data_IF_724699033254
#
_entry.id   IF_724699033254
#
_cell.length_a   1.000
_cell.length_b   1.000
_cell.length_c   1.000
_cell.angle_alpha   90.00
_cell.angle_beta   90.00
_cell.angle_gamma   90.00
#
_symmetry.space_group_name_H-M   'P 1'
#
loop_
_entity.id
_entity.type
_entity.pdbx_description
1 polymer ?
#
# COMPACT_ATOMS: atom_id res chain seq x y z
N UNK A 1 -11.18 -19.67 2.44
CA UNK A 1 -10.15 -19.56 1.68
C UNK A 1 -8.79 -19.34 2.21
N UNK A 2 -8.65 -18.01 2.26
CA UNK A 2 -7.42 -17.54 3.35
C UNK A 2 -7.12 -18.60 4.12
N UNK A 3 -8.11 -18.83 5.23
CA UNK A 3 -7.40 -19.60 6.31
C UNK A 3 -7.27 -21.24 5.69
N UNK A 4 -8.44 -21.63 5.26
CA UNK A 4 -8.18 -22.96 4.47
C UNK A 4 -7.14 -23.48 3.86
N UNK A 5 -6.12 -22.30 3.15
CA UNK A 5 -4.79 -22.33 2.58
C UNK A 5 -3.92 -21.82 3.31
N UNK A 6 -4.13 -21.58 4.41
CA UNK A 6 -3.16 -20.41 5.30
C UNK A 6 -2.13 -19.45 3.93
N UNK A 7 -2.90 -18.86 3.80
CA UNK A 7 -2.71 -17.57 2.53
C UNK A 7 -1.79 -16.43 3.54
N UNK A 8 -2.48 -16.71 4.65
CA UNK A 8 -2.07 -15.56 5.60
C UNK A 8 -0.19 -15.32 5.95
N UNK A 9 0.12 -16.63 5.67
CA UNK A 9 1.94 -17.15 5.90
C UNK A 9 2.20 -17.32 4.80
N UNK A 10 2.00 -16.68 4.17
CA UNK A 10 2.75 -16.14 3.06
C UNK A 10 2.71 -14.32 3.57
N UNK A 11 4.26 -14.36 3.02
CA UNK A 11 4.84 -12.70 3.39
C UNK A 11 3.97 -11.90 2.55
N UNK A 12 2.90 -11.76 2.84
CA UNK A 12 1.56 -11.17 1.64
C UNK A 12 0.70 -10.62 2.71
N UNK A 13 0.44 -9.30 2.66
CA UNK A 13 -0.74 -8.09 3.43
C UNK A 13 -1.87 -9.00 3.45
N UNK A 14 -2.44 -9.29 4.68
CA UNK A 14 -3.22 -9.62 4.95
C UNK A 14 -4.82 -8.84 5.54
N UNK A 15 -5.86 -8.41 4.83
CA UNK A 15 -6.90 -7.60 4.41
C UNK A 15 -7.74 -8.29 6.04
N UNK A 16 -8.01 -6.95 6.54
CA UNK A 16 -9.24 -6.92 7.81
C UNK A 16 -9.77 -6.05 7.76
N UNK A 17 -10.98 -6.42 8.50
CA UNK A 17 -12.48 -5.84 8.41
C UNK A 17 -12.05 -4.37 8.56
N UNK A 18 -10.94 -3.87 9.51
CA UNK A 18 -11.08 -2.51 9.34
C UNK A 18 -9.81 -1.73 8.28
N UNK A 19 -8.95 -2.92 7.81
CA UNK A 19 -8.77 -2.27 5.99
C UNK A 19 -9.61 -2.35 5.32
N UNK A 20 -10.83 -2.67 5.50
CA UNK A 20 -11.80 -2.47 4.61
C UNK A 20 -12.91 -1.28 5.07
N UNK A 21 -12.77 -0.95 5.83
CA UNK A 21 -14.00 1.13 6.33
C UNK A 21 -12.82 1.57 6.40
N UNK A 22 -11.20 1.08 6.54
CA UNK A 22 -10.09 2.55 6.58
C UNK A 22 -10.75 3.85 5.78
N UNK A 23 -10.65 4.76 6.05
CA UNK A 23 -10.16 6.30 5.42
C UNK A 23 -9.32 6.15 4.45
N UNK A 24 -8.71 6.86 3.49
CA UNK A 24 -7.97 6.86 2.25
C UNK A 24 -7.07 7.05 2.89
N UNK A 25 -5.96 6.21 3.09
CA UNK A 25 -4.45 6.46 3.67
C UNK A 25 -3.43 7.08 2.15
N UNK A 26 -2.99 8.57 3.15
CA UNK A 26 -1.78 9.63 2.24
C UNK A 26 -0.89 9.19 3.37
N UNK A 27 0.05 8.70 2.37
CA UNK A 27 1.54 8.20 3.06
C UNK A 27 2.70 9.37 2.16
N UNK A 28 3.08 9.85 3.09
CA UNK A 28 4.58 11.30 2.82
C UNK A 28 5.81 10.42 3.02
N UNK A 29 6.41 10.28 2.05
CA UNK A 29 7.84 9.75 2.17
C UNK A 29 8.67 10.54 1.40
N UNK A 30 10.04 10.10 2.14
CA UNK A 30 11.10 10.82 1.11
C UNK A 30 12.30 11.23 2.07
N UNK A 31 13.40 11.91 1.28
CA UNK A 31 14.57 12.39 2.12
C UNK A 31 14.59 13.22 3.80
N UNK A 32 15.47 12.96 4.60
CA UNK A 32 15.17 13.93 5.62
C UNK A 32 14.83 15.63 5.26
N UNK A 33 14.51 16.29 5.85
CA UNK A 33 14.08 17.80 5.23
C UNK A 33 13.51 17.82 4.01
N UNK A 34 13.11 17.44 3.87
CA UNK A 34 12.30 17.65 2.68
C UNK A 34 10.72 18.68 2.79
N UNK A 35 10.12 18.53 3.34
CA UNK A 35 9.18 19.26 4.26
C UNK A 35 7.74 18.15 4.39
N UNK A 36 7.74 16.90 4.63
CA UNK A 36 6.72 15.96 4.45
C UNK A 36 5.53 16.55 5.53
N UNK A 37 6.27 16.76 7.09
CA UNK A 37 5.60 17.31 8.11
C UNK A 37 4.68 18.77 7.78
N UNK A 38 5.42 19.55 7.37
CA UNK A 38 5.03 21.06 7.05
C UNK A 38 4.27 20.60 6.21
N UNK A 39 4.23 19.43 4.76
CA UNK A 39 2.92 19.79 3.98
C UNK A 39 1.35 19.18 4.75
N UNK A 40 1.99 18.48 5.98
CA UNK A 40 0.87 17.66 6.57
C UNK A 40 0.22 19.11 7.21
N UNK A 41 0.54 19.74 7.85
CA UNK A 41 0.55 20.70 8.33
C UNK A 41 -0.37 21.78 7.34
N UNK A 42 -0.12 22.20 6.00
CA UNK A 42 -0.12 22.96 4.84
C UNK A 42 -2.02 22.59 4.43
N UNK A 43 -1.78 21.21 4.14
CA UNK A 43 -3.11 20.33 3.59
C UNK A 43 -4.09 20.78 4.71
N UNK A 44 -3.69 19.87 6.03
CA UNK A 44 -5.01 19.88 7.14
C UNK A 44 -5.15 21.85 7.15
N UNK A 45 -4.58 22.62 7.11
CA UNK A 45 -4.54 23.85 7.50
C UNK A 45 -4.76 24.13 9.25
N UNK A 46 -3.02 23.91 9.63
CA UNK A 46 -2.89 23.65 10.99
C UNK A 46 -1.58 24.36 11.37
N UNK A 47 -1.22 24.89 10.05
CA UNK A 47 0.25 26.02 10.31
C UNK A 47 0.60 26.94 11.48
N UNK A 48 -0.97 27.87 11.79
CA UNK A 48 -0.85 28.95 12.33
C UNK A 48 -1.47 28.10 13.77
N UNK A 49 -1.42 27.36 13.72
CA UNK A 49 -1.87 26.95 15.34
C UNK A 49 -0.76 25.92 16.00
N UNK A 50 -1.84 25.91 17.39
CA UNK A 50 -0.49 24.95 18.49
C UNK A 50 -1.55 23.76 17.88
N UNK A 51 -1.36 22.91 17.00
CA UNK A 51 -1.81 22.13 16.68
C UNK A 51 -1.22 21.43 15.75
N UNK A 52 0.01 22.23 15.03
CA UNK A 52 0.90 21.37 13.87
C UNK A 52 1.84 20.60 14.74
N UNK A 53 2.40 19.78 13.92
CA UNK A 53 3.25 18.60 13.77
C UNK A 53 4.73 19.20 13.79
N UNK A 54 5.32 19.04 14.69
CA UNK A 54 6.81 19.88 14.94
C UNK A 54 7.22 19.63 13.54
N UNK A 55 7.62 20.84 12.88
CA UNK A 55 8.89 21.36 12.25
C UNK A 55 9.87 21.77 12.72
N UNK A 56 11.18 20.67 12.29
CA UNK A 56 12.79 21.42 12.51
C UNK A 56 13.54 20.89 11.77
N UNK A 57 14.52 21.63 11.73
CA UNK A 57 16.01 21.72 11.04
C UNK A 57 16.85 20.57 12.11
N UNK A 58 16.38 19.85 12.70
CA UNK A 58 16.98 18.67 13.52
C UNK A 58 16.62 17.43 12.64
N UNK A 59 17.20 16.44 12.75
CA UNK A 59 15.88 15.34 12.92
C UNK A 59 14.89 14.50 13.29
N UNK A 60 14.08 15.71 13.49
CA UNK A 60 13.01 15.85 14.17
C UNK A 60 11.88 14.89 14.00
N UNK A 61 11.26 14.28 13.63
CA UNK A 61 10.81 12.64 12.70
C UNK A 61 11.61 11.48 13.08
N UNK A 62 11.85 11.54 13.74
CA UNK A 62 12.26 9.64 14.33
C UNK A 62 11.15 8.65 14.39
N UNK A 63 9.93 9.34 14.51
CA UNK A 63 8.40 8.74 14.62
C UNK A 63 7.49 8.71 12.90
N UNK A 64 6.98 7.01 13.31
CA UNK A 64 5.78 7.00 12.36
C UNK A 64 5.12 8.00 13.02
N UNK A 65 4.45 9.18 12.28
CA UNK A 65 2.86 9.84 12.74
C UNK A 65 1.54 9.37 11.89
N UNK A 66 0.52 9.18 12.72
CA UNK A 66 -0.71 8.70 12.01
C UNK A 66 -1.38 10.20 12.70
N UNK A 67 -1.77 10.61 11.39
CA UNK A 67 -2.56 12.02 11.79
C UNK A 67 -3.88 11.57 11.33
N UNK A 68 -4.88 11.93 11.94
CA UNK A 68 -6.66 11.26 11.74
C UNK A 68 -7.22 12.05 12.41
N UNK A 69 -8.91 12.03 11.89
CA UNK A 69 -9.53 12.63 12.77
C UNK A 69 -9.85 12.47 14.45
N UNK A 70 -10.00 13.48 15.24
CA UNK A 70 -11.07 13.17 16.53
C UNK A 70 -11.49 14.17 16.90
N UNK A 71 -12.65 14.06 17.63
CA UNK A 71 -13.31 15.05 18.10
C UNK A 71 -12.81 16.64 19.11
N UNK A 72 -11.28 16.03 19.55
CA UNK A 72 -10.42 17.17 20.10
C UNK A 72 -8.87 16.78 19.42
N UNK A 73 -7.77 17.87 19.80
CA UNK A 73 -6.75 17.45 19.60
C UNK A 73 -5.56 16.37 20.61
N UNK A 74 -5.55 15.28 20.47
CA UNK A 74 -4.88 14.47 21.35
C UNK A 74 -3.61 13.92 20.84
N UNK A 75 -2.87 13.94 21.08
CA UNK A 75 -1.92 12.23 21.23
C UNK A 75 -2.27 10.95 21.65
N UNK A 76 -1.68 10.48 20.58
CA UNK A 76 -1.57 8.83 21.39
C UNK A 76 -0.38 7.65 20.97
N UNK A 77 -0.27 7.21 22.18
CA UNK A 77 0.71 6.23 22.30
C UNK A 77 0.92 5.16 20.96
N UNK A 78 1.92 4.70 20.47
CA UNK A 78 1.94 3.70 19.55
C UNK A 78 1.39 1.81 19.99
N UNK A 79 1.69 2.09 21.00
CA UNK A 79 1.11 1.22 21.73
C UNK A 79 -0.78 0.88 22.38
N UNK A 80 -1.01 2.40 22.85
CA UNK A 80 -2.86 2.17 22.47
C UNK A 80 -3.19 2.62 21.18
N UNK A 81 -2.54 3.28 20.21
CA UNK A 81 -2.95 2.93 18.77
C UNK A 81 -2.85 1.69 18.41
N UNK A 82 -2.17 0.60 18.26
CA UNK A 82 -2.19 -0.45 18.11
C UNK A 82 -3.08 -1.41 18.98
N UNK A 83 -3.49 -1.21 19.88
CA UNK A 83 -4.75 -2.16 20.65
C UNK A 83 -5.98 -1.87 20.45
N UNK A 84 -6.36 -0.77 19.58
CA UNK A 84 -8.00 -0.46 18.72
C UNK A 84 -8.03 -1.38 17.85
N UNK A 85 -8.33 -2.31 17.83
CA UNK A 85 -8.82 -3.03 16.33
C UNK A 85 -9.21 -2.48 15.46
N UNK A 86 -10.33 -1.69 15.77
CA UNK A 86 -11.25 -0.81 14.97
C UNK A 86 -10.31 0.06 13.94
N UNK A 87 -8.90 0.35 14.32
CA UNK A 87 -8.38 1.69 13.63
C UNK A 87 -7.22 0.87 12.23
N UNK A 88 -7.32 -0.48 12.23
CA UNK A 88 -6.61 -1.13 11.51
C UNK A 88 -4.82 -1.37 11.53
N UNK A 89 -4.42 -0.51 12.57
CA UNK A 89 -3.18 -0.64 12.94
C UNK A 89 -2.62 -1.79 13.82
N UNK A 90 -3.73 -2.67 14.46
CA UNK A 90 -2.75 -4.11 15.27
C UNK A 90 -2.21 -4.19 14.68
N UNK A 91 -2.08 -4.77 13.68
CA UNK A 91 -0.59 -5.91 12.77
C UNK A 91 0.62 -5.20 13.00
N UNK A 92 0.51 -3.87 13.84
CA UNK A 92 2.25 -3.34 13.93
C UNK A 92 3.04 -3.56 14.64
N UNK A 93 1.73 -4.32 15.93
CA UNK A 93 2.08 -4.97 17.15
C UNK A 93 3.68 -6.09 16.66
N UNK A 94 3.29 -6.74 15.85
CA UNK A 94 3.94 -7.87 15.06
C UNK A 94 5.82 -6.96 15.36
N UNK A 95 6.23 -5.72 15.40
CA UNK A 95 7.38 -4.93 14.78
C UNK A 95 7.73 -4.99 16.64
N UNK A 96 7.23 -4.84 17.36
CA UNK A 96 7.75 -5.33 18.67
C UNK A 96 7.80 -3.57 19.21
N UNK A 97 8.26 -3.88 20.31
CA UNK A 97 8.18 -2.86 21.58
C UNK A 97 8.86 -1.36 21.13
N UNK A 98 9.96 -1.83 20.44
CA UNK A 98 11.11 -0.90 19.98
C UNK A 98 10.49 0.00 18.79
N UNK A 99 9.30 -0.95 17.97
CA UNK A 99 9.02 0.17 17.23
C UNK A 99 7.97 0.91 17.72
N UNK A 100 6.85 0.08 18.49
CA UNK A 100 5.66 1.46 19.40
C UNK A 100 5.98 2.39 19.91
N UNK A 101 7.30 2.39 20.57
CA UNK A 101 7.63 3.49 21.10
C UNK A 101 8.24 4.95 19.75
N UNK A 102 8.23 4.59 18.90
CA UNK A 102 8.77 5.42 17.78
C UNK A 102 7.50 5.19 16.83
N UNK A 103 5.86 4.73 17.05
CA UNK A 103 4.68 5.25 16.30
C UNK A 103 4.15 6.30 17.22
N UNK A 104 3.31 7.29 16.37
CA UNK A 104 2.57 7.85 17.45
C UNK A 104 1.20 8.22 16.43
N UNK A 105 0.47 8.26 16.95
CA UNK A 105 -1.54 8.69 16.63
C UNK A 105 -1.09 10.72 17.10
N UNK A 106 -1.66 11.05 16.28
CA UNK A 106 -2.43 12.44 16.30
C UNK A 106 -3.57 12.47 15.91
N UNK A 107 -4.53 13.18 16.70
CA UNK A 107 -6.20 13.42 16.26
C UNK A 107 -6.42 14.43 16.53
N UNK A 108 -6.97 14.88 15.34
CA UNK A 108 -7.50 16.13 15.25
C UNK A 108 -8.62 17.18 14.86
N UNK A 109 -9.80 17.79 15.30
CA UNK A 109 -11.22 17.92 14.65
C UNK A 109 -11.13 18.47 13.40
N UNK A 110 -10.65 18.16 12.52
CA UNK A 110 -10.24 19.15 10.89
C UNK A 110 -11.43 18.40 9.98
N UNK A 111 -11.98 18.88 9.00
CA UNK A 111 -13.08 18.38 8.50
C UNK A 111 -12.08 17.37 7.30
N UNK A 112 -10.87 18.08 6.71
CA UNK A 112 -10.41 17.07 5.76
C UNK A 112 -9.90 15.41 6.27
N UNK A 113 -9.43 15.61 7.98
CA UNK A 113 -9.60 14.70 8.34
C UNK A 113 -10.50 13.38 8.91
N UNK A 114 -11.55 13.79 8.71
CA UNK A 114 -12.47 13.23 8.53
C UNK A 114 -13.01 11.97 7.22
N UNK A 115 -12.09 12.39 6.04
CA UNK A 115 -12.13 11.70 4.48
C UNK A 115 -11.21 11.16 4.07
N UNK A 116 -9.58 11.41 5.26
CA UNK A 116 -8.56 10.99 4.79
C UNK A 116 -8.10 10.96 6.16
N UNK A 117 -6.76 9.74 6.40
CA UNK A 117 -5.55 9.66 6.93
C UNK A 117 -4.27 9.76 6.64
N UNK A 118 -3.48 10.84 7.36
CA UNK A 118 -2.55 11.28 6.87
C UNK A 118 -1.29 10.32 7.40
N UNK A 119 0.09 9.79 6.83
CA UNK A 119 0.99 8.88 7.42
C UNK A 119 2.21 9.94 7.18
N UNK A 120 2.84 10.48 8.26
CA UNK A 120 4.26 11.10 8.30
C UNK A 120 5.27 10.59 8.64
N UNK A 121 5.97 9.61 7.52
CA UNK A 121 7.39 8.90 7.94
C UNK A 121 8.32 9.35 8.04
N UNK A 122 9.44 8.82 8.92
CA UNK A 122 10.57 9.63 9.35
C UNK A 122 11.15 9.96 8.06
N UNK A 123 12.21 10.47 8.32
CA UNK A 123 13.32 10.97 7.27
C UNK A 123 14.10 10.06 6.46
N UNK A 124 14.08 9.73 5.52
CA UNK A 124 15.60 8.93 4.92
C UNK A 124 16.79 9.27 4.98
N UNK A 125 17.67 9.15 5.78
CA UNK A 125 19.02 9.51 5.87
C UNK A 125 19.90 8.52 5.65
N UNK A 126 20.36 8.89 4.31
CA UNK A 126 21.70 7.42 3.72
C UNK A 126 22.72 7.84 4.85
N UNK A 127 23.16 6.17 4.10
CA UNK A 127 24.04 5.77 5.63
C UNK A 127 23.90 5.52 7.14
N UNK A 128 22.94 5.70 7.82
CA UNK A 128 22.46 5.55 8.95
C UNK A 128 22.33 4.01 9.20
N UNK A 129 23.47 3.32 10.17
CA UNK A 129 23.25 2.12 10.05
C UNK A 129 21.83 1.41 10.63
N UNK A 130 21.11 1.06 9.89
CA UNK A 130 19.92 0.55 10.22
C UNK A 130 19.57 0.03 11.95
N UNK A 131 20.91 -0.54 12.11
CA UNK A 131 20.62 -1.16 13.80
C UNK A 131 20.27 0.01 15.06
N UNK A 132 20.80 1.42 14.58
CA UNK A 132 20.15 2.39 15.70
C UNK A 132 19.13 2.84 15.52
N UNK A 133 18.44 2.79 14.67
CA UNK A 133 17.00 2.44 14.67
C UNK A 133 15.84 1.84 15.75
N UNK A 134 16.80 0.52 15.78
CA UNK A 134 15.98 -0.37 16.98
C UNK A 134 14.76 -0.94 16.69
N UNK A 135 13.99 -1.05 15.48
CA UNK A 135 12.88 -1.26 14.70
C UNK A 135 13.89 -2.00 13.04
N UNK A 136 12.72 -2.94 12.35
CA UNK A 136 12.92 -3.11 11.04
C UNK A 136 12.12 -1.86 9.93
N UNK A 137 13.05 -0.84 9.70
CA UNK A 137 12.43 0.37 9.30
C UNK A 137 11.62 -0.13 7.63
N UNK A 138 12.29 -0.92 7.12
CA UNK A 138 12.12 -1.44 5.53
C UNK A 138 10.80 -2.00 5.60
N UNK A 139 10.18 -3.13 6.86
CA UNK A 139 9.16 -3.77 6.91
C UNK A 139 8.42 -2.82 6.83
N UNK A 140 8.86 -1.86 8.19
CA UNK A 140 7.21 -0.90 8.83
C UNK A 140 7.00 0.26 7.65
N UNK A 141 8.15 0.19 7.17
CA UNK A 141 7.52 1.38 5.87
C UNK A 141 7.12 0.63 4.56
N UNK A 142 7.38 -0.61 3.96
CA UNK A 142 6.04 -1.62 3.50
C UNK A 142 4.94 -1.55 3.86
N UNK A 143 4.65 -1.63 5.08
CA UNK A 143 3.32 -2.57 6.22
C UNK A 143 2.41 -0.97 5.76
N UNK A 144 2.94 -0.13 5.34
CA UNK A 144 2.58 1.59 5.09
C UNK A 144 2.01 1.51 3.50
N UNK A 145 3.50 1.67 3.12
CA UNK A 145 2.98 1.22 1.47
C UNK A 145 2.41 0.37 0.91
N UNK A 146 1.71 -0.63 1.70
CA UNK A 146 1.08 -1.47 1.27
C UNK A 146 -0.49 -1.15 1.47
N UNK A 147 -0.76 0.13 2.28
CA UNK A 147 -2.01 0.25 2.71
C UNK A 147 -2.38 1.49 2.26
N UNK A 148 -1.44 2.37 1.62
CA UNK A 148 -1.36 3.62 1.08
C UNK A 148 -2.65 3.54 -0.17
N UNK A 149 -3.73 4.75 0.04
CA UNK A 149 -4.24 4.65 -1.70
C UNK A 149 -3.85 5.96 -2.27
N UNK A 150 -2.55 6.72 -1.65
CA UNK A 150 -1.72 7.52 -2.33
C UNK A 150 -0.34 8.10 -1.46
N UNK A 151 0.43 7.58 -2.46
CA UNK A 151 1.99 8.42 -1.83
C UNK A 151 2.55 9.07 -2.27
N UNK A 152 2.76 10.21 -1.69
CA UNK A 152 3.70 11.52 -1.81
C UNK A 152 5.51 11.18 -1.37
N UNK A 153 6.28 10.92 -2.64
CA UNK A 153 7.44 10.88 -2.69
C UNK A 153 7.81 12.53 -2.14
N UNK A 154 8.45 12.91 -1.18
CA UNK A 154 8.78 14.60 -1.55
C UNK A 154 10.12 14.61 -1.55
N UNK A 155 10.86 15.45 -2.42
CA UNK A 155 12.02 15.80 -3.03
C UNK A 155 12.14 17.20 -2.48
N UNK A 156 13.43 17.63 -2.05
CA UNK A 156 13.88 18.80 -2.21
C UNK A 156 14.91 18.98 -2.81
N UNK A 157 14.89 20.21 -4.18
CA UNK A 157 16.00 20.46 -5.32
C UNK A 157 17.46 20.29 -4.18
N UNK A 158 17.55 20.22 -3.18
CA UNK A 158 19.07 19.98 -2.77
C UNK A 158 19.35 18.63 -2.52
N UNK A 159 18.89 17.63 -2.31
CA UNK A 159 18.92 16.59 -2.06
C UNK A 159 18.08 15.32 -3.54
N UNK A 160 18.86 15.19 -4.37
CA UNK A 160 18.01 14.96 -5.12
C UNK A 160 19.06 13.35 -5.40
N UNK A 161 20.00 13.10 -4.75
CA UNK A 161 21.08 12.22 -4.59
C UNK A 161 20.03 10.41 -3.91
N UNK A 162 19.97 9.32 -5.11
CA UNK A 162 19.41 7.98 -4.91
C UNK A 162 20.39 7.34 -3.91
N UNK A 163 20.41 7.19 -2.87
CA UNK A 163 21.45 6.37 -2.31
C UNK A 163 20.46 5.18 -1.50
N UNK A 164 21.61 4.01 -1.03
CA UNK A 164 20.74 2.67 -0.56
C UNK A 164 19.32 2.71 -0.30
N UNK A 165 18.89 3.67 0.91
CA UNK A 165 17.56 3.35 1.76
C UNK A 165 16.87 4.21 0.72
N UNK A 166 16.78 5.13 -0.26
CA UNK A 166 16.57 5.54 -1.20
C UNK A 166 15.96 4.57 -2.37
N UNK A 167 16.47 3.94 -3.07
CA UNK A 167 16.33 2.77 -3.66
C UNK A 167 15.61 1.94 -3.55
N UNK A 168 16.22 1.20 -1.92
CA UNK A 168 15.34 -0.03 -1.15
C UNK A 168 13.63 0.76 -0.99
N UNK A 169 13.09 1.99 -0.71
CA UNK A 169 11.67 2.65 -0.90
C UNK A 169 10.97 2.58 -2.19
N UNK A 170 12.02 3.03 -3.19
CA UNK A 170 10.91 2.57 -4.99
C UNK A 170 11.13 1.19 -5.58
N UNK A 171 12.35 0.48 -4.72
CA UNK A 171 11.99 -1.27 -4.82
C UNK A 171 10.36 -1.91 -4.56
N UNK A 172 9.96 -1.08 -3.05
CA UNK A 172 8.96 -1.63 -2.52
C UNK A 172 8.01 -0.67 -3.07
N UNK A 173 8.36 0.04 -3.57
CA UNK A 173 7.05 0.71 -4.54
C UNK A 173 6.58 -0.02 -5.86
N UNK A 174 7.29 -0.84 -6.24
CA UNK A 174 7.32 -1.67 -7.62
C UNK A 174 5.87 -2.17 -7.22
N UNK A 175 5.16 -1.61 -8.94
CA UNK A 175 3.85 -2.48 -8.60
C UNK A 175 2.43 -1.69 -7.92
N UNK A 176 3.00 -0.35 -7.47
CA UNK A 176 2.04 0.75 -7.03
C UNK A 176 2.37 1.70 -7.99
N UNK A 177 2.81 2.17 -8.90
CA UNK A 177 3.28 3.41 -9.55
C UNK A 177 2.41 4.14 -9.98
N UNK A 178 0.94 3.74 -9.86
CA UNK A 178 -0.74 4.46 -10.29
C UNK A 178 -0.83 5.39 -8.74
N UNK A 179 -0.26 4.92 -7.62
CA UNK A 179 -0.32 5.14 -6.26
C UNK A 179 0.63 6.76 -5.63
N UNK A 180 1.80 6.66 -6.78
CA UNK A 180 2.45 7.54 -6.43
C UNK A 180 2.02 8.83 -7.13
N UNK A 181 2.81 10.01 -6.28
CA UNK A 181 3.16 11.17 -6.92
C UNK A 181 4.15 11.83 -6.22
N UNK A 182 5.16 12.31 -6.90
CA UNK A 182 6.40 12.85 -6.74
C UNK A 182 6.00 14.27 -6.69
N UNK A 183 7.13 15.03 -5.61
CA UNK A 183 6.65 16.34 -4.88
C UNK A 183 8.37 16.48 -5.29
N UNK A 184 8.37 17.56 -5.75
CA UNK A 184 9.51 18.36 -5.95
C UNK A 184 9.27 19.79 -5.37
N UNK A 185 9.29 19.83 -3.62
CA UNK A 185 9.21 20.70 -2.70
C UNK A 185 9.92 22.24 -2.17
N UNK A 186 9.97 22.73 -1.98
CA UNK A 186 11.25 24.53 -2.00
C UNK A 186 11.60 24.48 -2.91
N UNK A 187 10.95 24.39 -4.47
CA UNK A 187 10.97 24.72 -5.96
C UNK A 187 11.34 26.98 -5.87
N UNK A 188 10.55 27.28 -5.42
CA UNK A 188 10.22 28.96 -4.91
C UNK A 188 11.51 28.92 -4.74
N UNK A 189 13.05 28.18 -4.31
CA UNK A 189 14.08 28.57 -4.12
C UNK A 189 15.05 28.83 -5.38
N UNK A 190 14.51 28.08 -6.45
CA UNK A 190 15.14 28.16 -7.75
C UNK A 190 14.93 29.03 -8.64
N UNK A 191 15.66 29.66 -9.78
CA UNK A 191 15.25 30.03 -10.70
C UNK A 191 14.82 29.04 -11.85
N UNK A 192 14.28 29.32 -13.51
CA UNK A 192 13.99 28.04 -14.33
C UNK A 192 14.89 27.26 -14.43
N UNK A 193 15.93 27.99 -14.55
CA UNK A 193 17.21 27.20 -15.41
C UNK A 193 17.43 25.85 -14.08
N UNK A 194 18.15 26.44 -12.60
CA UNK A 194 18.06 25.81 -11.78
C UNK A 194 17.20 24.48 -11.86
N UNK A 195 15.88 24.85 -12.35
CA UNK A 195 14.47 24.25 -12.14
C UNK A 195 14.41 23.28 -13.40
N UNK A 196 14.94 23.50 -14.36
CA UNK A 196 15.04 22.32 -15.35
C UNK A 196 15.96 21.44 -14.79
N UNK A 197 17.19 22.13 -14.64
CA UNK A 197 18.43 21.12 -14.12
C UNK A 197 18.01 19.83 -13.31
N UNK A 198 17.58 20.61 -11.85
CA UNK A 198 16.49 19.28 -11.01
C UNK A 198 15.84 18.78 -11.36
N UNK A 199 15.30 18.92 -12.14
CA UNK A 199 13.74 18.28 -12.75
C UNK A 199 14.55 17.05 -13.77
N UNK A 200 15.59 17.43 -14.35
CA UNK A 200 16.41 16.73 -15.21
C UNK A 200 17.58 15.48 -14.55
N UNK A 201 17.79 15.96 -13.42
CA UNK A 201 18.75 15.22 -12.49
C UNK A 201 18.00 14.30 -11.69
N UNK A 202 16.34 14.89 -11.35
CA UNK A 202 15.31 13.95 -10.26
C UNK A 202 15.52 12.55 -11.72
N UNK A 203 14.53 12.71 -12.44
CA UNK A 203 14.35 11.88 -13.65
C UNK A 203 15.55 10.67 -14.13
N UNK A 204 16.62 11.41 -13.87
CA UNK A 204 17.76 10.34 -14.51
C UNK A 204 18.11 9.76 -13.19
N UNK A 205 18.28 9.98 -11.88
CA UNK A 205 18.22 9.47 -10.72
C UNK A 205 17.18 8.33 -10.53
N UNK A 206 15.82 8.55 -10.99
CA UNK A 206 14.65 7.74 -10.63
C UNK A 206 15.14 6.73 -11.93
N UNK A 207 14.87 6.84 -13.17
CA UNK A 207 14.93 6.07 -13.91
C UNK A 207 15.62 4.81 -13.90
N UNK A 208 16.33 4.32 -13.51
CA UNK A 208 16.52 2.73 -12.36
C UNK A 208 15.40 1.98 -12.18
N UNK A 209 14.87 3.16 -11.19
CA UNK A 209 13.82 2.72 -10.52
C UNK A 209 12.64 2.40 -10.75
N UNK A 210 11.94 2.96 -11.69
CA UNK A 210 10.77 3.42 -11.73
C UNK A 210 10.28 2.56 -13.05
N UNK A 211 10.14 1.47 -12.89
CA UNK A 211 9.72 0.68 -14.46
C UNK A 211 8.50 0.85 -14.95
N UNK A 212 8.14 2.29 -15.52
CA UNK A 212 6.74 2.61 -16.34
C UNK A 212 7.62 3.02 -17.45
N UNK A 213 6.77 2.56 -18.82
CA UNK A 213 6.53 3.30 -20.01
C UNK A 213 6.37 5.10 -20.08
N UNK A 214 5.84 5.94 -19.21
CA UNK A 214 5.26 6.56 -19.01
C UNK A 214 5.98 7.30 -17.65
N UNK A 215 7.04 8.49 -17.70
CA UNK A 215 7.20 9.34 -16.65
C UNK A 215 6.08 9.64 -15.47
N UNK A 216 6.56 9.23 -14.45
CA UNK A 216 5.53 9.98 -13.15
C UNK A 216 5.28 11.30 -12.87
N UNK A 217 4.14 12.12 -13.03
CA UNK A 217 4.09 13.59 -12.62
C UNK A 217 4.14 13.35 -11.58
N UNK A 218 5.17 15.12 -11.49
CA UNK A 218 5.87 15.42 -10.30
C UNK A 218 5.50 17.06 -10.55
N UNK A 219 5.12 17.12 -9.17
CA UNK A 219 4.35 18.49 -8.99
C UNK A 219 5.11 19.17 -8.47
N UNK A 220 5.75 20.50 -8.80
CA UNK A 220 6.96 21.68 -8.35
C UNK A 220 6.22 22.17 -7.71
N UNK A 221 6.90 23.00 -6.35
CA UNK A 221 6.35 24.03 -5.91
C UNK A 221 7.03 24.60 -4.60
N UNK A 222 6.30 24.97 -3.87
CA UNK A 222 6.80 25.32 -2.05
C UNK A 222 5.31 24.84 -1.44
N UNK A 223 5.25 23.57 -0.95
CA UNK A 223 3.67 23.18 -0.10
C UNK A 223 3.45 23.77 1.25
N UNK A 224 3.45 25.38 1.20
CA UNK A 224 3.09 25.80 3.16
C UNK A 224 2.61 27.29 2.56
N UNK A 225 1.78 27.98 3.76
CA UNK A 225 1.35 29.24 3.46
C UNK A 225 2.22 30.30 3.66
N UNK A 226 3.02 30.55 3.35
CA UNK A 226 4.56 31.29 3.04
C UNK A 226 4.53 32.00 1.74
N UNK A 227 4.81 33.15 1.37
CA UNK A 227 4.99 34.08 0.23
C UNK A 227 6.32 33.14 -0.42
N UNK A 228 5.92 33.05 -2.16
CA UNK A 228 7.00 32.34 -2.62
C UNK A 228 8.41 33.79 -1.99
N UNK A 229 9.62 32.84 -2.36
CA UNK A 229 11.05 33.31 -2.15
C UNK A 229 11.59 34.46 -3.27
N UNK A 230 11.33 33.44 -4.65
CA UNK A 230 11.57 34.09 -5.64
C UNK A 230 10.28 34.53 -6.67
N UNK A 231 10.39 36.14 -6.88
CA UNK A 231 9.53 36.02 -8.22
C UNK A 231 9.75 35.73 -9.69
N UNK A 232 8.76 34.75 -10.28
CA UNK A 232 9.05 34.43 -11.63
C UNK A 232 7.99 33.50 -12.07
N UNK A 233 7.82 32.63 -11.16
CA UNK A 233 7.71 30.93 -11.36
C UNK A 233 5.75 30.85 -10.01
N UNK A 234 5.37 31.85 -9.66
CA UNK A 234 4.59 31.69 -9.06
C UNK A 234 3.26 31.03 -9.67
N UNK A 235 2.95 31.49 -10.62
CA UNK A 235 1.73 31.03 -11.04
C UNK A 235 1.70 29.85 -11.88
N UNK A 236 2.98 28.92 -12.07
CA UNK A 236 3.45 27.38 -12.16
C UNK A 236 3.21 26.82 -10.68
N UNK A 237 3.88 27.11 -9.61
CA UNK A 237 3.61 26.70 -8.29
C UNK A 237 2.22 26.61 -8.11
N UNK A 238 1.65 27.52 -8.25
CA UNK A 238 0.06 27.67 -7.65
C UNK A 238 -1.06 26.39 -8.44
N UNK A 239 -0.45 26.06 -9.94
CA UNK A 239 -1.49 25.91 -11.03
C UNK A 239 -0.88 24.11 -10.41
N UNK A 240 0.47 23.76 -10.19
CA UNK A 240 0.94 22.87 -9.59
C UNK A 240 0.26 22.13 -8.43
N UNK A 241 0.08 22.68 -7.34
CA UNK A 241 -0.82 22.94 -6.01
C UNK A 241 -1.78 22.78 -5.97
N UNK A 242 -2.61 23.45 -6.99
CA UNK A 242 -3.91 23.06 -7.75
C UNK A 242 -4.23 21.61 -8.03
N UNK A 243 -3.26 21.22 -9.28
CA UNK A 243 -3.42 20.04 -10.02
C UNK A 243 -3.40 19.00 -8.44
N UNK A 244 -2.25 18.97 -7.45
CA UNK A 244 -2.05 18.11 -6.86
C UNK A 244 -3.25 18.40 -5.55
N UNK A 245 -3.99 19.16 -5.39
CA UNK A 245 -5.07 18.98 -4.69
C UNK A 245 -6.19 18.42 -4.79
N UNK A 246 -6.44 18.35 -6.39
CA UNK A 246 -7.22 17.53 -7.56
C UNK A 246 -7.08 16.04 -7.11
N UNK A 247 -5.75 16.14 -7.19
CA UNK A 247 -5.36 14.45 -7.41
C UNK A 247 -5.39 13.77 -6.19
N UNK A 248 -5.64 14.33 -4.89
CA UNK A 248 -6.17 14.35 -3.26
C UNK A 248 -7.56 13.97 -3.35
N UNK A 249 -7.99 14.93 -4.02
CA UNK A 249 -9.68 14.99 -3.77
C UNK A 249 -10.05 14.16 -4.73
N UNK A 250 -9.88 13.63 -5.72
CA UNK A 250 -10.34 12.64 -6.79
C UNK A 250 -9.74 11.20 -6.19
N UNK A 251 -8.69 11.28 -5.61
CA UNK A 251 -8.69 10.06 -4.43
C UNK A 251 -9.49 9.51 -3.29
N UNK A 252 -9.57 10.99 -2.67
CA UNK A 252 -10.74 10.88 -1.89
C UNK A 252 -11.79 10.65 -2.68
N UNK A 253 -12.95 10.77 -3.02
CA UNK A 253 -13.56 10.38 -3.79
C UNK A 253 -13.91 9.32 -4.42
N UNK A 254 -13.04 8.83 -5.25
CA UNK A 254 -12.69 7.13 -5.69
C UNK A 254 -12.46 6.39 -4.64
N UNK A 255 -12.70 6.82 -3.61
CA UNK A 255 -12.47 5.21 -1.90
C UNK A 255 -12.92 4.11 -2.32
N UNK A 256 -13.85 4.02 -2.98
CA UNK A 256 -15.05 2.99 -3.51
C UNK A 256 -14.68 2.20 -4.25
N UNK A 257 -14.40 2.93 -5.37
CA UNK A 257 -14.19 2.17 -6.47
C UNK A 257 -11.89 1.32 -6.40
N UNK A 258 -11.67 2.17 -5.40
CA UNK A 258 -9.95 2.32 -4.74
C UNK A 258 -10.22 0.90 -4.12
N UNK A 259 -11.20 0.76 -3.05
CA UNK A 259 -11.46 -0.21 -2.70
C UNK A 259 -11.48 -1.90 -2.56
N UNK A 260 -12.75 -1.35 -3.93
CA UNK A 260 -12.95 -2.70 -4.66
C UNK A 260 -12.01 -3.21 -5.83
N UNK A 261 -11.28 -2.45 -6.44
CA UNK A 261 -10.09 -2.90 -6.56
C UNK A 261 -8.95 -3.26 -6.11
N UNK A 262 -8.81 -2.69 -4.49
CA UNK A 262 -7.98 -3.57 -3.91
C UNK A 262 -8.35 -4.97 -3.64
N UNK A 263 -9.65 -5.53 -3.46
CA UNK A 263 -10.34 -6.41 -2.88
C UNK A 263 -10.31 -7.17 -3.97
N UNK A 264 -10.53 -7.23 -5.01
CA UNK A 264 -10.54 -7.52 -6.22
C UNK A 264 -9.57 -8.34 -6.53
N UNK A 265 -8.37 -7.52 -6.49
CA UNK A 265 -6.86 -7.93 -6.53
C UNK A 265 -6.49 -8.89 -5.37
N UNK A 266 -7.11 -8.57 -4.00
CA UNK A 266 -6.72 -9.39 -3.01
C UNK A 266 -7.24 -10.86 -3.30
N UNK A 267 -8.63 -10.78 -3.25
CA UNK A 267 -9.50 -12.29 -3.77
C UNK A 267 -8.40 -13.08 -4.69
N UNK A 268 -8.06 -12.34 -6.03
CA UNK A 268 -7.76 -13.18 -6.78
C UNK A 268 -6.28 -13.47 -6.79
N UNK A 269 -5.80 -12.98 -5.64
CA UNK A 269 -3.74 -13.69 -5.35
C UNK A 269 -4.65 -15.08 -4.29
N UNK A 270 -5.58 -14.83 -3.52
CA UNK A 270 -6.27 -15.85 -2.77
C UNK A 270 -6.73 -17.15 -3.21
N UNK A 271 -7.17 -17.18 -4.51
CA UNK A 271 -7.84 -17.77 -5.46
C UNK A 271 -6.27 -18.52 -5.97
N UNK A 272 -5.54 -17.78 -6.80
CA UNK A 272 -4.19 -18.78 -7.19
C UNK A 272 -3.62 -19.07 -6.45
N UNK A 273 -3.39 -18.55 -4.82
CA UNK A 273 -2.61 -19.88 -4.27
C UNK A 273 -3.09 -20.66 -3.65
N UNK A 274 -4.72 -21.28 -3.66
CA UNK A 274 -5.66 -21.99 -3.46
C UNK A 274 -5.23 -22.86 -4.77
N UNK A 275 -5.33 -22.17 -5.88
CA UNK A 275 -5.01 -23.51 -6.95
C UNK A 275 -3.85 -24.06 -6.90
N UNK A 276 -2.61 -23.14 -6.38
CA UNK A 276 -1.52 -23.75 -6.62
C UNK A 276 -1.08 -24.75 -5.70
N UNK A 277 -1.71 -24.81 -5.06
CA UNK A 277 -1.53 -25.89 -3.41
C UNK A 277 -2.67 -26.32 -3.80
N UNK A 278 -3.86 -26.95 -4.31
CA UNK A 278 -4.47 -27.27 -4.99
C UNK A 278 -3.30 -28.62 -5.91
N UNK A 279 -2.92 -28.03 -7.07
CA UNK A 279 -2.24 -28.73 -8.20
C UNK A 279 -0.91 -29.38 -7.41
N UNK A 280 -0.57 -28.96 -6.38
CA UNK A 280 0.96 -29.63 -5.52
C UNK A 280 -0.20 -30.74 -5.07
N UNK A 281 -1.37 -31.07 -4.50
CA UNK A 281 -2.37 -32.28 -4.10
C UNK A 281 -2.49 -32.90 -5.28
N UNK A 282 -3.13 -32.89 -6.03
CA UNK A 282 -3.04 -33.25 -7.23
C UNK A 282 -1.97 -34.35 -7.95
N UNK A 283 -0.61 -33.50 -7.89
CA UNK A 283 0.30 -33.91 -8.32
C UNK A 283 0.92 -34.76 -7.37
N UNK A 284 0.59 -34.77 -6.60
CA UNK A 284 1.33 -35.61 -5.41
C UNK A 284 0.48 -37.27 -5.36
N UNK A 285 -0.92 -37.09 -5.65
CA UNK A 285 -2.17 -37.78 -5.43
C UNK A 285 -1.80 -38.58 -6.95
N UNK A 286 -1.70 -38.27 -8.15
CA UNK A 286 -1.23 -39.37 -8.87
C UNK A 286 0.08 -39.93 -9.01
N UNK A 287 0.96 -38.99 -8.62
CA UNK A 287 2.32 -39.98 -8.92
C UNK A 287 2.37 -40.94 -7.32
N UNK A 288 1.43 -41.10 -6.38
CA UNK A 288 1.53 -41.57 -4.88
C UNK A 288 1.48 -43.08 -5.35
N UNK A 289 2.52 -43.99 -5.36
CA UNK A 289 2.43 -45.00 -5.73
C UNK A 289 2.74 -45.87 -4.35
N UNK A 290 2.25 -47.09 -3.93
CA UNK A 290 2.45 -48.19 -2.55
C UNK A 290 4.23 -48.79 -2.45
N UNK A 291 4.82 -48.41 -3.65
CA UNK A 291 6.57 -48.63 -3.39
C UNK A 291 7.55 -47.55 -3.43
N UNK A 292 6.71 -46.12 -2.76
CA UNK A 292 7.58 -45.16 -2.76
C UNK A 292 7.84 -44.63 -1.35
N UNK A 293 8.19 -44.12 -0.78
CA UNK A 293 8.15 -43.27 0.31
C UNK A 293 7.31 -41.75 0.22
N UNK A 294 6.19 -41.30 0.68
CA UNK A 294 5.38 -40.80 0.37
C UNK A 294 5.79 -39.19 0.87
N UNK A 295 7.26 -39.21 1.92
CA UNK A 295 8.02 -38.38 2.11
C UNK A 295 8.82 -37.61 1.26
N UNK A 296 9.79 -38.58 0.62
CA UNK A 296 10.51 -38.11 -0.40
C UNK A 296 9.85 -37.37 -1.78
N UNK A 297 9.11 -38.48 -2.01
CA UNK A 297 7.98 -38.12 -2.91
C UNK A 297 7.42 -36.63 -2.90
N UNK A 298 6.88 -36.22 -1.99
CA UNK A 298 6.28 -34.84 -1.81
C UNK A 298 7.51 -33.72 -1.46
N UNK A 299 8.95 -34.22 -0.93
CA UNK A 299 10.23 -33.32 -0.83
C UNK A 299 10.21 -33.10 -2.40
N UNK A 300 10.24 -33.80 -2.83
CA UNK A 300 11.11 -33.95 -4.71
C UNK A 300 9.94 -33.30 -5.18
N UNK A 301 8.58 -33.37 -5.01
CA UNK A 301 7.72 -32.12 -6.11
C UNK A 301 7.97 -30.53 -5.43
N UNK A 302 7.93 -30.16 -4.32
CA UNK A 302 8.55 -29.13 -3.64
C UNK A 302 9.71 -28.36 -3.99
N UNK A 303 10.67 -29.47 -4.11
CA UNK A 303 11.84 -28.68 -4.39
C UNK A 303 11.72 -28.33 -5.86
N UNK A 304 11.23 -29.32 -6.58
CA UNK A 304 11.04 -29.36 -8.24
C UNK A 304 9.74 -29.41 -8.72
N UNK A 305 9.38 -27.99 -8.75
CA UNK A 305 7.92 -28.04 -9.02
C UNK A 305 7.87 -27.67 -10.36
N UNK A 306 9.02 -27.20 -10.99
CA UNK A 306 9.12 -27.91 -12.86
C UNK A 306 8.79 -28.27 -13.73
N UNK A 307 9.58 -29.28 -12.77
CA UNK A 307 9.60 -30.42 -13.44
C UNK A 307 8.12 -31.29 -13.35
N UNK A 308 7.56 -31.08 -12.57
CA UNK A 308 5.51 -31.42 -12.30
C UNK A 308 4.89 -30.16 -13.24
N UNK A 309 5.57 -29.59 -13.66
CA UNK A 309 4.76 -28.24 -14.30
C UNK A 309 3.48 -27.44 -13.76
N UNK A 310 3.47 -27.60 -12.46
CA UNK A 310 2.29 -27.17 -11.33
C UNK A 310 1.90 -25.59 -11.88
N UNK A 311 2.76 -24.64 -12.09
CA UNK A 311 2.46 -23.36 -12.32
C UNK A 311 2.53 -22.89 -13.63
N UNK A 312 2.78 -23.92 -14.53
CA UNK A 312 2.43 -23.71 -15.78
C UNK A 312 1.11 -24.51 -16.26
N UNK A 313 0.52 -25.33 -15.67
CA UNK A 313 -0.71 -26.04 -15.18
C UNK A 313 -1.72 -25.22 -15.00
N UNK A 314 -1.45 -24.72 -13.72
CA UNK A 314 -2.43 -23.32 -13.18
C UNK A 314 -2.17 -22.49 -14.00
N UNK A 315 -1.35 -21.97 -15.05
CA UNK A 315 -1.52 -21.02 -15.61
C UNK A 315 -2.73 -21.34 -17.08
N UNK A 316 -2.17 -22.77 -17.57
CA UNK A 316 -3.29 -22.61 -18.70
C UNK A 316 -4.37 -23.21 -18.39
N UNK A 317 -4.85 -24.12 -17.37
CA UNK A 317 -6.34 -24.37 -17.09
C UNK A 317 -7.46 -23.32 -16.09
N UNK A 318 -6.31 -22.63 -15.59
CA UNK A 318 -7.39 -21.39 -14.66
C UNK A 318 -7.58 -20.02 -15.05
N UNK A 319 -7.54 -19.68 -16.34
CA UNK A 319 -7.16 -17.98 -16.87
C UNK A 319 -6.25 -17.47 -16.06
N UNK A 320 -5.30 -17.63 -15.36
CA UNK A 320 -4.64 -16.83 -14.41
C UNK A 320 -3.44 -16.46 -15.60
N UNK A 321 -3.16 -14.83 -15.29
CA UNK A 321 -2.20 -14.09 -16.07
C UNK A 321 -0.94 -14.96 -15.50
N UNK A 322 -0.02 -14.63 -16.22
CA UNK A 322 1.70 -14.76 -15.94
C UNK A 322 2.37 -13.49 -14.97
N UNK A 323 1.53 -12.64 -14.90
CA UNK A 323 1.70 -11.58 -14.16
C UNK A 323 1.42 -11.48 -12.77
N UNK A 324 0.50 -12.36 -12.31
CA UNK A 324 -0.34 -12.63 -11.38
C UNK A 324 0.06 -13.54 -10.50
N UNK A 325 1.05 -14.66 -11.20
CA UNK A 325 1.70 -15.94 -10.75
C UNK A 325 2.75 -15.50 -9.73
N UNK A 326 2.77 -16.06 -8.26
CA UNK A 326 4.10 -15.86 -7.43
C UNK A 326 5.42 -16.48 -8.02
N UNK A 327 6.42 -15.97 -7.72
CA UNK A 327 7.84 -16.93 -7.25
C UNK A 327 7.44 -17.78 -7.06
N UNK A 328 8.78 -18.88 -7.40
CA UNK A 328 8.46 -20.51 -7.10
C UNK A 328 9.06 -20.93 -5.95
N UNK A 329 9.89 -19.39 -5.27
CA UNK A 329 10.73 -19.67 -4.13
C UNK A 329 9.92 -19.68 -3.20
N UNK A 330 8.81 -19.05 -3.29
CA UNK A 330 8.01 -18.40 -2.29
C UNK A 330 7.10 -19.56 -1.72
N UNK A 331 6.40 -20.08 -2.68
CA UNK A 331 6.09 -21.72 -2.69
C UNK A 331 7.18 -23.16 -1.57
N UNK A 332 8.27 -22.95 -2.21
CA UNK A 332 9.24 -23.90 -1.37
C UNK A 332 9.27 -23.10 0.15
N UNK A 333 9.57 -21.97 0.43
CA UNK A 333 9.77 -21.28 2.14
C UNK A 333 8.19 -21.94 2.79
N UNK A 334 7.18 -21.80 1.72
CA UNK A 334 5.82 -21.82 2.45
C UNK A 334 5.74 -23.42 2.89
N UNK A 335 6.26 -24.07 2.10
CA UNK A 335 5.67 -25.57 2.29
C UNK A 335 7.08 -26.24 3.33
N UNK A 336 8.10 -25.31 3.30
CA UNK A 336 8.81 -25.97 4.27
C UNK A 336 8.21 -25.73 5.92
N UNK A 337 7.48 -25.18 5.87
CA UNK A 337 6.82 -24.91 7.26
C UNK A 337 5.65 -25.78 7.15
N UNK A 338 4.91 -25.63 6.01
CA UNK A 338 3.30 -26.09 6.19
C UNK A 338 3.61 -27.16 5.24
N UNK A 339 3.39 -28.83 5.51
CA UNK A 339 3.92 -29.86 5.02
C UNK A 339 2.48 -30.12 4.08
N UNK A 340 2.92 -30.28 3.06
CA UNK A 340 1.56 -30.65 2.11
C UNK A 340 0.24 -31.04 2.42
N UNK A 341 0.65 -32.54 3.14
CA UNK A 341 -0.20 -33.53 3.48
C UNK A 341 -1.22 -32.89 4.80
N UNK A 342 -0.74 -31.40 5.37
CA UNK A 342 -1.67 -30.90 5.97
C UNK A 342 -3.16 -30.07 5.44
N UNK A 343 -2.64 -30.39 4.06
CA UNK A 343 -3.87 -29.58 2.94
C UNK A 343 -4.42 -30.74 2.57
N UNK A 344 -5.73 -30.40 1.75
CA UNK A 344 -6.88 -31.08 1.46
C UNK A 344 -7.27 -30.35 0.13
N UNK A 345 -7.57 -31.04 -0.79
CA UNK A 345 -8.03 -31.07 -1.99
C UNK A 345 -9.03 -29.87 -1.86
N UNK A 346 -9.24 -28.55 -2.88
CA UNK A 346 -10.76 -27.96 -3.34
C UNK A 346 -11.68 -28.79 -3.52
N UNK A 347 -11.69 -29.82 -4.11
CA UNK A 347 -12.91 -30.68 -4.39
C UNK A 347 -13.46 -31.26 -3.15
N UNK A 348 -13.20 -31.54 -2.16
CA UNK A 348 -12.85 -31.95 -0.62
C UNK A 348 -13.75 -30.72 -0.05
N UNK A 349 -14.08 -29.34 -0.11
CA UNK A 349 -14.62 -28.78 0.61
C UNK A 349 -15.66 -27.70 -0.72
N UNK A 350 -16.39 -28.72 -1.52
CA UNK A 350 -17.35 -28.55 -1.75
C UNK A 350 -18.49 -29.53 -1.21
N UNK A 351 -19.34 -28.57 -0.42
CA UNK A 351 -20.86 -29.28 -0.04
C UNK A 351 -21.12 -29.91 -1.04
N UNK A 352 -21.86 -31.17 -0.93
CA UNK A 352 -23.09 -32.33 -1.53
C UNK A 352 -24.55 -31.01 -1.90
N UNK A 353 -24.97 -30.32 -0.98
CA UNK A 353 -26.03 -29.45 -1.53
C UNK A 353 -25.43 -27.97 -1.32
N UNK A 354 -25.11 -27.16 -2.16
CA UNK A 354 -24.78 -25.26 -2.11
C UNK A 354 -23.42 -25.52 -3.28
N UNK A 355 -22.99 -24.26 -3.09
CA UNK A 355 -22.01 -23.99 -3.90
C UNK A 355 -20.54 -23.87 -3.46
N UNK A 356 -19.37 -24.62 -4.24
CA UNK A 356 -18.02 -24.56 -4.17
C UNK A 356 -17.68 -23.42 -3.21
N UNK A 357 -16.41 -22.98 -2.62
CA UNK A 357 -16.31 -22.63 -1.26
C UNK A 357 -15.39 -21.26 -2.90
N UNK A 358 -14.72 -22.22 -3.81
CA UNK A 358 -14.05 -21.25 -5.08
C UNK A 358 -15.18 -20.83 -5.81
N UNK A 359 -16.21 -21.22 -5.88
CA UNK A 359 -17.61 -20.60 -7.57
C UNK A 359 -17.56 -19.06 -6.16
N UNK A 360 -18.17 -19.68 -5.19
CA UNK A 360 -18.31 -17.95 -4.09
C UNK A 360 -17.23 -17.27 -4.54
N UNK A 361 -15.74 -17.13 -4.10
CA UNK A 361 -14.77 -17.06 -4.50
C UNK A 361 -14.92 -16.26 -6.01
N UNK A 362 -14.97 -16.74 -6.73
CA UNK A 362 -15.21 -16.24 -8.35
C UNK A 362 -16.58 -15.66 -8.67
N UNK A 363 -17.64 -16.11 -7.87
CA UNK A 363 -18.64 -15.23 -8.09
C UNK A 363 -18.77 -13.68 -7.08
N UNK A 364 -17.92 -13.98 -6.14
CA UNK A 364 -17.29 -12.35 -5.41
C UNK A 364 -16.34 -11.38 -6.24
N UNK A 365 -15.58 -12.30 -6.64
CA UNK A 365 -14.64 -10.88 -7.68
C UNK A 365 -15.31 -10.60 -9.13
N UNK A 366 -15.63 -11.31 -10.00
CA UNK A 366 -16.23 -11.30 -11.00
C UNK A 366 -18.15 -10.45 -10.81
N UNK A 367 -18.69 -10.96 -9.71
CA UNK A 367 -20.13 -10.33 -10.12
C UNK A 367 -20.31 -9.55 -8.33
N UNK A 368 -20.17 -9.31 -7.48
CA UNK A 368 -20.34 -8.89 -6.37
C UNK A 368 -19.50 -8.07 -6.12
N UNK A 369 -18.70 -8.01 -6.48
CA UNK A 369 -17.87 -6.61 -5.95
C UNK A 369 -18.04 -5.14 -6.94
N UNK A 370 -17.82 -5.78 -7.97
CA UNK A 370 -18.47 -4.85 -9.24
C UNK A 370 -20.00 -3.92 -9.17
N UNK A 371 -20.89 -5.34 -8.97
CA UNK A 371 -21.98 -4.68 -8.12
C UNK A 371 -22.24 -3.64 -7.34
N UNK A 372 -21.09 -3.60 -6.49
CA UNK A 372 -21.35 -2.67 -5.45
C UNK A 372 -21.05 -1.73 -5.79
N UNK A 373 -19.78 -1.58 -6.75
CA UNK A 373 -19.85 0.00 -7.16
C UNK A 373 -20.89 0.68 -8.30
N UNK A 374 -21.82 -0.56 -8.96
CA UNK A 374 -22.62 -0.01 -9.53
C UNK A 374 -23.95 0.89 -8.85
N UNK A 375 -23.86 0.17 -7.56
CA UNK A 375 -24.98 0.49 -6.73
C UNK A 375 -24.09 1.75 -5.69
N UNK A 376 -23.41 1.88 -5.66
CA UNK A 376 -22.68 3.19 -5.06
C UNK A 376 -22.93 4.41 -6.31
N UNK A 377 -22.21 4.19 -7.57
CA UNK A 377 -22.52 4.76 -8.37
C UNK A 377 -23.86 5.62 -9.23
N UNK A 378 -24.80 4.92 -8.68
CA UNK A 378 -25.93 4.96 -8.74
C UNK A 378 -26.63 6.08 -7.44
N UNK A 379 -26.36 5.32 -6.75
CA UNK A 379 -26.38 6.30 -5.23
C UNK A 379 -26.06 8.05 -5.90
N UNK A 380 -24.58 8.09 -5.43
CA UNK A 380 -24.03 8.86 -5.43
C UNK A 380 -24.67 10.28 -6.66
N UNK A 381 -24.97 9.61 -7.85
CA UNK A 381 -25.71 10.13 -8.97
C UNK A 381 -27.52 10.85 -8.11
N UNK A 382 -27.83 9.89 -7.88
CA UNK A 382 -29.47 10.27 -7.41
C UNK A 382 -29.31 11.50 -5.68
N UNK A 383 -28.04 11.69 -5.39
CA UNK A 383 -28.09 12.73 -4.70
C UNK A 383 -27.58 14.18 -4.95
N UNK A 384 -27.27 13.87 -6.12
CA UNK A 384 -26.51 15.26 -7.39
C UNK A 384 -27.67 16.17 -7.71
N UNK A 385 -28.92 15.15 -8.16
CA UNK A 385 -30.00 15.68 -8.81
C UNK A 385 -31.27 14.91 -8.08
N UNK A 386 -32.39 15.99 -7.82
CA UNK A 386 -33.79 15.55 -7.21
C UNK A 386 -34.13 14.18 -7.63
N UNK A 387 -34.16 13.13 -6.67
CA UNK A 387 -34.67 12.12 -6.49
C UNK A 387 -36.09 12.08 -6.39
N UNK A 388 -37.26 12.79 -7.45
CA UNK A 388 -38.79 12.75 -7.19
C UNK A 388 -39.09 11.18 -7.66
N UNK A 389 -39.46 10.74 -7.15
CA UNK A 389 -41.03 9.19 -7.24
C UNK A 389 -40.19 7.86 -7.98
N UNK A 390 -40.34 6.86 -7.69
CA UNK A 390 -40.92 5.89 -7.98
C UNK A 390 -40.82 4.73 -6.61
N UNK A 391 -41.61 4.92 -6.05
CA UNK A 391 -42.51 3.08 -5.81
C UNK A 391 -43.94 3.56 -5.89
N UNK A 392 -44.59 2.53 -6.09
CA UNK A 392 -44.68 0.60 -6.05
C UNK A 392 -43.65 0.41 -6.80
#
# INVERSE_FOLDING_TARGET
MEELYHYKDLNRHTVTDADILAKPLVLLTGPWSTGKSSMINYLAGVEDTHHLLYTGAEPTTSDFIVVKYGSSYKTVEGVVLVTDKSQGFSSLERFGQGFLERLQGVEMPYKLLQKVTFIDTPGIIENRKQQQRGYPFNEVTKWFVDRADLIFVVFDPTKLDVGTELESLFRQLKGRESQIRLILNKADTLNMQELMRVYGALFWNLAPLINVTEPPRVYTGSFWSKPFVRNGSGDLFIKEETSLLLDLHETIKNRVENKVAFLRKHATLVRIHALIVDKYLQVFSEQKSNFYNNDELLQKIVESPQRYHIFQSVRSESLVSKYDLPPVEEYMEFFSVHALNNFERLSTHCPYFGKCVMDELEESINDRLPRILDTFMQSSHCSSKDCTNKKP
#
